data_IF_704235699663
#
_entry.id   IF_704235699663
#
_cell.length_a   1.000
_cell.length_b   1.000
_cell.length_c   1.000
_cell.angle_alpha   90.00
_cell.angle_beta   90.00
_cell.angle_gamma   90.00
#
_symmetry.space_group_name_H-M   'P 1'
#
loop_
_entity.id
_entity.type
_entity.pdbx_description
1 polymer ?
#
# COMPACT_ATOMS: atom_id res chain seq x y z
N UNK A 1 -4.41 -5.46 35.57
CA UNK A 1 -4.05 -4.63 34.29
C UNK A 1 -2.99 -3.94 33.82
N UNK A 2 -2.62 -4.97 32.16
CA UNK A 2 -0.92 -4.97 32.47
C UNK A 2 -0.89 -3.33 31.44
N UNK A 3 -0.05 -2.76 31.48
CA UNK A 3 0.84 -1.70 31.36
C UNK A 3 0.68 -2.10 29.44
N UNK A 4 0.19 -1.63 28.35
CA UNK A 4 0.88 -2.08 27.35
C UNK A 4 1.53 -0.46 26.82
N UNK A 5 2.69 -0.66 27.38
CA UNK A 5 3.93 0.05 27.63
C UNK A 5 4.18 0.36 25.55
N UNK A 6 3.62 0.73 24.67
CA UNK A 6 4.00 0.68 23.20
C UNK A 6 5.19 1.80 23.15
N UNK A 7 6.15 1.14 23.19
CA UNK A 7 7.26 2.13 22.70
C UNK A 7 6.66 2.89 21.86
N UNK A 8 7.05 4.29 21.73
CA UNK A 8 6.92 5.04 20.37
C UNK A 8 7.62 4.90 19.29
N UNK A 9 7.36 5.84 17.99
CA UNK A 9 8.10 5.60 17.24
C UNK A 9 9.65 6.43 17.40
N UNK A 10 10.67 6.44 16.81
CA UNK A 10 12.24 6.44 16.65
C UNK A 10 11.75 7.91 15.47
N UNK A 11 10.83 8.75 15.26
CA UNK A 11 10.59 9.69 14.55
C UNK A 11 11.20 10.89 15.49
N UNK A 12 11.48 12.10 14.59
CA UNK A 12 11.45 13.30 14.97
C UNK A 12 11.21 13.97 13.96
N UNK A 13 10.90 15.37 13.81
CA UNK A 13 10.45 16.24 13.37
C UNK A 13 11.86 17.43 12.76
N UNK A 14 12.07 18.09 12.13
CA UNK A 14 13.28 19.02 12.02
C UNK A 14 13.30 19.86 12.85
N UNK A 15 12.21 20.85 13.11
CA UNK A 15 12.16 21.36 14.68
C UNK A 15 12.26 20.57 16.11
N UNK A 16 12.21 19.87 15.68
CA UNK A 16 12.31 19.06 17.27
C UNK A 16 13.86 18.55 18.02
N UNK A 17 14.63 18.42 16.51
CA UNK A 17 16.01 17.91 17.46
C UNK A 17 16.73 18.76 18.20
N UNK A 18 17.13 17.82 19.28
CA UNK A 18 18.11 18.94 19.81
C UNK A 18 19.73 18.69 19.45
N UNK A 19 20.12 19.81 19.92
CA UNK A 19 21.56 19.85 19.62
C UNK A 19 23.36 18.28 20.33
N UNK A 20 22.83 17.61 19.32
CA UNK A 20 23.89 16.34 19.41
C UNK A 20 23.54 14.94 19.21
N UNK A 21 21.91 15.66 18.82
CA UNK A 21 21.15 14.32 18.08
C UNK A 21 21.80 13.61 17.21
N UNK A 22 21.92 11.97 16.79
CA UNK A 22 22.40 11.59 15.66
C UNK A 22 20.87 11.57 15.23
N UNK A 23 20.33 11.75 14.13
CA UNK A 23 19.55 11.50 13.24
C UNK A 23 19.70 10.60 12.12
N UNK A 24 19.39 9.24 11.78
CA UNK A 24 19.50 8.92 9.94
C UNK A 24 18.57 9.63 9.36
N UNK A 25 19.26 9.95 8.19
CA UNK A 25 19.07 10.46 7.04
C UNK A 25 19.02 9.32 5.65
N UNK A 26 18.14 8.96 4.85
CA UNK A 26 18.40 8.57 3.55
C UNK A 26 19.68 9.38 2.89
N UNK A 27 20.04 8.69 2.16
CA UNK A 27 21.50 8.92 1.11
C UNK A 27 20.29 9.22 -0.21
N UNK A 28 20.20 9.96 -0.59
CA UNK A 28 19.63 10.56 -1.73
C UNK A 28 20.25 10.23 -3.35
N UNK A 29 21.53 9.47 -2.84
CA UNK A 29 22.33 8.86 -4.39
C UNK A 29 21.60 7.24 -4.18
N UNK A 30 21.39 6.77 -2.85
CA UNK A 30 20.20 5.17 -2.83
C UNK A 30 19.22 5.55 -2.84
N UNK A 31 18.06 6.56 -2.52
CA UNK A 31 17.04 6.57 -3.02
C UNK A 31 16.68 8.24 -3.53
N UNK A 32 17.10 8.32 -5.26
CA UNK A 32 16.54 9.36 -5.60
C UNK A 32 15.29 9.83 -5.64
N UNK A 33 14.43 9.29 -5.47
CA UNK A 33 12.88 9.59 -5.25
C UNK A 33 12.60 10.72 -4.17
N UNK A 34 13.66 10.34 -2.49
CA UNK A 34 13.09 10.44 -1.48
C UNK A 34 13.12 12.31 -1.30
N UNK A 35 14.36 12.95 -2.05
CA UNK A 35 14.30 14.60 -2.03
C UNK A 35 12.71 14.96 -2.42
N UNK A 36 11.89 14.33 -3.41
CA UNK A 36 10.54 15.04 -3.97
C UNK A 36 9.58 14.95 -2.84
N UNK A 37 9.54 13.66 -1.70
CA UNK A 37 8.84 13.67 -0.87
C UNK A 37 9.28 14.73 0.33
N UNK A 38 10.03 15.00 0.42
CA UNK A 38 10.74 16.17 1.14
C UNK A 38 11.08 17.39 1.11
N UNK A 39 10.78 17.99 0.08
CA UNK A 39 11.03 19.37 -0.51
C UNK A 39 9.94 20.04 0.32
N UNK A 40 10.30 20.84 1.01
CA UNK A 40 10.05 21.85 2.11
C UNK A 40 8.37 21.29 2.83
N UNK A 41 8.07 21.18 3.85
CA UNK A 41 7.46 20.86 5.04
C UNK A 41 6.44 22.00 4.89
N UNK A 42 6.25 23.28 4.02
CA UNK A 42 6.12 24.30 3.74
C UNK A 42 4.88 23.67 2.30
N UNK A 43 3.48 23.78 2.76
CA UNK A 43 2.52 23.81 1.55
C UNK A 43 2.81 23.49 0.32
N UNK A 44 3.28 23.16 -0.35
CA UNK A 44 2.87 21.98 -1.31
C UNK A 44 1.80 21.72 -1.93
N UNK A 45 0.84 22.21 -2.00
CA UNK A 45 -0.57 21.68 -2.54
C UNK A 45 -0.37 20.64 -3.16
N UNK A 46 -0.42 20.25 -4.16
CA UNK A 46 0.61 19.18 -5.41
C UNK A 46 1.74 18.93 -5.74
N UNK A 47 2.60 17.61 -5.59
CA UNK A 47 3.66 17.13 -6.49
C UNK A 47 3.43 17.64 -7.90
N UNK A 48 4.17 18.22 -8.49
CA UNK A 48 4.09 18.07 -10.35
C UNK A 48 4.46 17.37 -10.70
N UNK A 49 3.92 17.45 -12.09
CA UNK A 49 3.84 15.94 -13.00
C UNK A 49 5.49 15.30 -13.42
N UNK A 50 6.35 16.42 -13.04
CA UNK A 50 7.86 16.09 -13.31
C UNK A 50 8.30 15.32 -12.45
N UNK A 51 8.18 15.62 -10.54
CA UNK A 51 8.47 15.02 -9.67
C UNK A 51 8.03 13.63 -10.16
N UNK A 52 6.35 13.54 -9.98
CA UNK A 52 5.90 12.11 -10.20
C UNK A 52 6.18 11.34 -11.12
N UNK A 53 6.88 11.88 -11.86
CA UNK A 53 7.45 10.56 -13.17
C UNK A 53 8.65 10.79 -12.93
N UNK A 54 9.76 11.26 -12.39
CA UNK A 54 10.62 10.74 -11.34
C UNK A 54 11.14 10.20 -10.25
N UNK A 55 9.79 9.95 -9.78
CA UNK A 55 9.98 8.71 -8.71
C UNK A 55 8.84 7.60 -8.85
N UNK A 56 8.49 7.73 -10.06
CA UNK A 56 7.95 7.04 -11.04
C UNK A 56 8.96 5.78 -11.61
N UNK A 57 9.99 6.53 -12.33
CA UNK A 57 10.91 6.01 -12.58
C UNK A 57 12.27 5.40 -12.29
N UNK A 58 12.13 5.89 -11.03
CA UNK A 58 13.28 5.75 -10.02
C UNK A 58 12.97 4.81 -8.88
N UNK A 59 11.89 4.76 -8.17
CA UNK A 59 11.32 3.89 -6.95
C UNK A 59 11.58 2.57 -7.32
N UNK A 60 11.47 1.14 -6.30
CA UNK A 60 11.27 0.30 -6.58
C UNK A 60 10.91 -0.26 -5.66
N UNK A 61 9.71 -1.51 -5.74
CA UNK A 61 9.34 -2.08 -4.11
C UNK A 61 10.52 -2.59 -3.03
N UNK A 62 10.72 -2.51 -2.25
CA UNK A 62 11.39 -3.66 -1.23
C UNK A 62 10.78 -4.53 -0.85
N UNK A 63 11.79 -5.96 -0.12
CA UNK A 63 11.56 -7.12 0.13
C UNK A 63 11.13 -6.81 1.57
N UNK A 64 12.51 -5.78 1.97
CA UNK A 64 12.42 -5.71 3.23
C UNK A 64 13.10 -4.23 3.47
N UNK A 65 11.49 -3.51 4.40
CA UNK A 65 11.56 -1.85 4.61
C UNK A 65 12.85 -1.42 5.18
N UNK A 66 13.65 -0.51 4.49
CA UNK A 66 15.08 -0.15 4.51
C UNK A 66 15.11 0.38 6.16
N UNK A 67 15.97 0.69 7.08
CA UNK A 67 16.16 0.83 8.65
C UNK A 67 15.63 2.53 8.31
N UNK A 68 16.25 2.70 7.71
CA UNK A 68 16.12 4.55 7.10
C UNK A 68 14.43 4.55 7.40
N UNK A 69 13.19 4.20 6.57
CA UNK A 69 11.98 3.89 6.64
C UNK A 69 11.39 3.57 7.77
N UNK A 70 12.15 2.51 8.68
CA UNK A 70 11.32 2.25 9.53
C UNK A 70 11.00 3.07 10.91
N UNK A 71 10.14 3.46 11.24
CA UNK A 71 9.96 4.52 12.17
C UNK A 71 9.92 3.81 13.56
N UNK A 72 10.28 2.35 13.46
CA UNK A 72 9.77 1.55 14.89
C UNK A 72 11.48 1.05 15.49
N UNK A 73 12.43 1.11 14.72
CA UNK A 73 13.59 0.61 15.22
C UNK A 73 14.92 1.98 15.02
N UNK A 74 16.04 1.72 16.28
CA UNK A 74 16.95 2.47 16.33
C UNK A 74 17.65 2.68 15.27
N UNK A 75 18.45 3.49 14.73
CA UNK A 75 18.76 5.28 15.16
C UNK A 75 17.27 6.43 15.18
N UNK A 76 16.91 7.26 16.03
CA UNK A 76 16.47 8.09 15.16
C UNK A 76 16.07 8.55 13.80
N UNK A 77 14.94 8.90 13.38
CA UNK A 77 15.11 9.59 12.04
C UNK A 77 13.89 10.72 11.80
N UNK A 78 14.02 11.44 10.77
CA UNK A 78 12.86 12.30 10.19
C UNK A 78 11.45 11.56 9.81
N UNK A 79 10.38 11.66 10.18
CA UNK A 79 9.37 11.50 9.60
C UNK A 79 9.74 10.55 8.69
N UNK A 80 9.18 9.43 8.04
CA UNK A 80 9.44 8.67 6.89
C UNK A 80 8.55 8.99 5.64
N UNK A 81 8.49 8.80 4.55
CA UNK A 81 7.09 8.52 4.04
C UNK A 81 6.78 7.74 4.26
N UNK A 82 5.25 7.28 3.52
CA UNK A 82 4.48 6.20 4.24
C UNK A 82 4.86 5.29 2.92
N UNK A 83 4.68 3.97 3.57
CA UNK A 83 4.65 2.55 3.07
C UNK A 83 3.92 1.55 2.97
N UNK A 84 3.12 0.78 2.13
CA UNK A 84 2.59 -0.24 2.65
C UNK A 84 2.70 -1.44 2.02
N UNK A 85 2.85 -2.71 3.00
CA UNK A 85 3.54 -4.27 2.49
C UNK A 85 2.07 -4.71 2.39
N UNK A 86 2.50 -5.47 0.85
CA UNK A 86 0.84 -5.88 0.41
C UNK A 86 1.37 -6.38 -1.39
N UNK A 87 0.39 -6.14 -2.00
CA UNK A 87 0.81 -6.45 -3.57
C UNK A 87 -0.03 -5.41 -4.36
N UNK A 88 0.23 -5.40 -5.43
CA UNK A 88 -0.45 -4.46 -6.55
C UNK A 88 -1.85 -5.27 -6.55
N UNK A 89 -3.05 -4.74 -7.17
CA UNK A 89 -4.73 -5.42 -7.10
C UNK A 89 -4.11 -5.59 -8.55
N UNK A 90 -4.45 -6.97 -8.63
CA UNK A 90 -4.37 -8.15 -10.26
C UNK A 90 -5.88 -8.67 -10.30
N UNK A 91 -6.52 -7.66 -11.29
CA UNK A 91 -7.92 -7.79 -11.47
C UNK A 91 -8.02 -9.06 -11.92
N UNK A 92 -7.21 -9.94 -12.25
CA UNK A 92 -7.73 -11.34 -12.53
C UNK A 92 -7.76 -12.38 -11.30
N UNK A 93 -6.67 -11.87 -10.60
CA UNK A 93 -6.74 -12.63 -9.15
C UNK A 93 -8.05 -12.14 -8.18
N UNK A 94 -8.63 -11.17 -8.00
CA UNK A 94 -9.14 -10.61 -7.55
C UNK A 94 -11.00 -10.75 -8.33
N UNK A 95 -10.70 -10.47 -9.42
CA UNK A 95 -11.75 -11.09 -9.89
C UNK A 95 -12.24 -12.63 -9.97
N UNK A 96 -11.32 -13.57 -9.96
CA UNK A 96 -11.10 -14.87 -9.65
C UNK A 96 -11.59 -14.88 -8.51
N UNK A 97 -11.08 -14.66 -7.31
CA UNK A 97 -11.96 -14.31 -5.98
C UNK A 97 -13.03 -14.35 -5.56
N UNK A 98 -13.30 -12.99 -5.93
CA UNK A 98 -14.55 -12.29 -5.83
C UNK A 98 -16.06 -13.64 -6.80
N UNK A 99 -16.02 -14.20 -7.83
CA UNK A 99 -16.26 -15.29 -8.28
C UNK A 99 -16.73 -15.95 -7.52
N UNK A 100 -15.15 -16.74 -7.02
CA UNK A 100 -15.27 -17.91 -6.19
C UNK A 100 -16.42 -17.89 -4.68
N UNK A 101 -16.21 -16.60 -4.32
CA UNK A 101 -16.64 -16.41 -3.23
C UNK A 101 -17.99 -15.62 -2.90
N UNK A 102 -18.82 -15.50 -4.42
CA UNK A 102 -19.82 -15.19 -4.48
C UNK A 102 -20.14 -13.10 -4.10
N UNK A 103 -18.86 -12.37 -4.31
CA UNK A 103 -18.96 -11.03 -4.42
C UNK A 103 -19.00 -10.63 -5.57
N UNK A 104 -18.82 -10.72 -6.66
CA UNK A 104 -18.62 -10.24 -8.14
C UNK A 104 -19.82 -9.55 -8.22
N UNK A 105 -19.51 -8.22 -8.71
CA UNK A 105 -20.41 -6.56 -8.71
C UNK A 105 -20.25 -7.06 -10.75
N UNK A 106 -21.13 -6.76 -11.66
CA UNK A 106 -21.33 -6.82 -13.09
C UNK A 106 -22.18 -5.32 -13.24
N UNK A 107 -21.26 -4.99 -14.39
CA UNK A 107 -22.31 -3.67 -14.66
C UNK A 107 -23.72 -4.14 -15.66
N UNK A 108 -24.40 -3.11 -15.24
CA UNK A 108 -25.81 -3.76 -16.06
C UNK A 108 -25.64 -3.42 -17.57
N UNK A 109 -26.44 -4.38 -18.36
CA UNK A 109 -26.67 -4.22 -19.88
C UNK A 109 -26.97 -2.46 -20.40
N UNK A 110 -27.48 -1.85 -19.75
CA UNK A 110 -27.66 -0.67 -20.15
C UNK A 110 -26.28 0.36 -19.73
N UNK A 111 -25.26 -0.37 -19.37
CA UNK A 111 -23.80 0.06 -19.37
C UNK A 111 -23.89 1.07 -17.61
N UNK A 112 -25.02 1.54 -17.15
CA UNK A 112 -25.93 2.68 -16.32
C UNK A 112 -25.50 1.98 -14.34
N UNK A 113 -24.37 1.84 -14.13
CA UNK A 113 -24.47 1.45 -13.20
C UNK A 113 -24.11 0.11 -12.89
N UNK A 114 -24.20 -0.78 -11.96
CA UNK A 114 -23.90 -2.07 -11.27
C UNK A 114 -24.58 -2.46 -10.76
N UNK A 115 -24.92 -3.89 -10.78
CA UNK A 115 -25.40 -5.11 -9.99
C UNK A 115 -25.11 -6.17 -9.47
N UNK A 116 -25.32 -6.75 -8.28
CA UNK A 116 -24.50 -7.67 -7.92
C UNK A 116 -25.35 -9.52 -8.59
N UNK A 117 -25.08 -10.26 -8.88
CA UNK A 117 -25.60 -11.72 -9.45
C UNK A 117 -25.03 -12.68 -8.53
N UNK A 118 -25.96 -13.63 -8.42
CA UNK A 118 -25.23 -14.85 -7.72
C UNK A 118 -24.93 -15.37 -9.03
N UNK A 119 -23.69 -16.80 -8.91
CA UNK A 119 -22.92 -17.44 -9.67
C UNK A 119 -24.15 -17.76 -10.30
N UNK A 120 -24.94 -18.70 -10.11
CA UNK A 120 -26.03 -19.34 -11.73
C UNK A 120 -27.10 -18.10 -12.60
N UNK A 121 -26.97 -17.27 -12.14
CA UNK A 121 -27.25 -16.26 -13.02
C UNK A 121 -26.64 -15.03 -13.55
N UNK A 122 -24.97 -15.69 -13.78
CA UNK A 122 -24.02 -15.36 -14.10
C UNK A 122 -24.16 -15.87 -15.57
N UNK A 123 -24.16 -14.81 -16.98
CA UNK A 123 -23.89 -14.94 -18.07
C UNK A 123 -23.04 -14.76 -18.77
N UNK A 124 -22.31 -15.23 -19.78
CA UNK A 124 -21.09 -15.09 -21.09
C UNK A 124 -20.91 -13.86 -21.50
N UNK A 125 -21.68 -13.38 -21.53
CA UNK A 125 -22.44 -11.22 -21.88
C UNK A 125 -22.10 -10.34 -20.53
N UNK A 126 -21.93 -10.92 -19.02
CA UNK A 126 -21.57 -10.01 -18.00
C UNK A 126 -20.32 -9.86 -17.92
N UNK A 127 -20.26 -8.10 -17.68
CA UNK A 127 -18.84 -7.72 -17.26
C UNK A 127 -18.84 -7.60 -16.28
N UNK A 128 -17.59 -7.72 -15.33
CA UNK A 128 -17.45 -7.51 -14.03
C UNK A 128 -17.33 -6.03 -14.10
N UNK A 129 -17.68 -4.89 -13.04
CA UNK A 129 -17.26 -3.95 -12.54
C UNK A 129 -16.61 -4.08 -11.63
N UNK A 130 -14.97 -3.83 -12.15
CA UNK A 130 -13.90 -4.15 -10.79
C UNK A 130 -13.88 -3.37 -9.82
N UNK A 131 -14.14 -1.87 -10.18
CA UNK A 131 -14.58 -1.22 -8.71
C UNK A 131 -14.71 -1.28 -7.78
N UNK A 132 -16.40 -1.73 -8.04
CA UNK A 132 -17.12 -2.22 -6.98
C UNK A 132 -16.76 -3.61 -6.69
N UNK A 133 -16.53 -4.11 -7.55
CA UNK A 133 -16.00 -6.02 -6.88
C UNK A 133 -14.77 -5.93 -5.66
N UNK A 134 -13.72 -5.04 -6.43
CA UNK A 134 -12.81 -4.45 -5.30
C UNK A 134 -13.09 -4.43 -4.07
N UNK A 135 -14.03 -3.52 -3.61
CA UNK A 135 -14.74 -2.85 -2.47
C UNK A 135 -15.06 -3.83 -1.66
N UNK A 136 -16.65 -5.07 -2.24
CA UNK A 136 -16.27 -6.37 -1.77
C UNK A 136 -15.47 -6.66 -1.49
N UNK A 137 -14.67 -7.46 -1.86
CA UNK A 137 -13.77 -8.21 -1.68
C UNK A 137 -12.73 -6.96 -0.45
N UNK A 138 -12.39 -5.78 -0.83
CA UNK A 138 -12.06 -5.32 0.94
C UNK A 138 -13.19 -5.16 1.89
N UNK A 139 -14.48 -5.04 1.88
CA UNK A 139 -14.92 -5.77 2.91
C UNK A 139 -15.34 -7.08 3.06
N UNK A 140 -15.06 -7.77 2.44
CA UNK A 140 -14.69 -9.37 3.43
C UNK A 140 -13.24 -9.70 3.79
N UNK A 141 -12.72 -9.08 3.43
CA UNK A 141 -11.39 -8.84 4.02
C UNK A 141 -11.45 -7.78 5.42
N UNK A 142 -12.07 -7.34 5.82
CA UNK A 142 -11.91 -5.76 6.50
C UNK A 142 -10.99 -6.86 7.99
N UNK A 143 -10.65 -5.38 8.46
CA UNK A 143 -9.32 -5.32 9.12
C UNK A 143 -8.05 -6.77 8.89
N UNK A 144 -8.32 -7.03 7.42
CA UNK A 144 -6.93 -7.57 7.16
C UNK A 144 -6.37 -7.02 5.98
N UNK A 145 -7.41 -6.65 4.89
CA UNK A 145 -6.74 -5.79 3.72
C UNK A 145 -7.36 -4.80 3.61
N UNK A 146 -6.54 -3.29 3.18
CA UNK A 146 -7.01 -2.04 2.69
C UNK A 146 -6.92 -1.75 1.54
N UNK A 147 -7.44 -1.17 0.62
CA UNK A 147 -6.92 -0.73 -0.33
C UNK A 147 -6.39 1.05 -0.26
N UNK A 148 -5.08 0.92 -0.95
CA UNK A 148 -4.55 1.98 -1.17
C UNK A 148 -3.89 1.91 -2.41
N UNK A 149 -3.18 3.61 -2.54
CA UNK A 149 -2.78 3.89 -3.79
C UNK A 149 -1.53 4.08 -4.02
N UNK A 150 -0.69 3.57 -4.68
CA UNK A 150 0.86 3.40 -4.82
C UNK A 150 1.49 3.51 -5.92
N UNK A 151 2.82 3.72 -5.61
CA UNK A 151 3.48 3.91 -6.67
C UNK A 151 4.03 2.45 -7.19
N UNK A 152 3.42 1.86 -8.64
CA UNK A 152 3.63 0.98 -9.18
C UNK A 152 4.97 1.15 -9.72
N UNK A 153 6.19 0.55 -9.69
CA UNK A 153 7.14 0.15 -10.08
C UNK A 153 8.06 -0.77 -11.42
N UNK A 154 6.63 -1.99 -11.52
CA UNK A 154 6.23 -3.03 -12.26
C UNK A 154 6.98 -2.32 -13.52
N UNK A 155 6.15 -1.14 -14.14
CA UNK A 155 6.59 -0.82 -15.39
C UNK A 155 7.32 0.34 -15.24
N UNK A 156 8.11 0.38 -15.82
CA UNK A 156 8.57 2.33 -15.93
C UNK A 156 7.83 3.24 -16.51
N UNK A 157 6.79 4.34 -15.95
CA UNK A 157 5.82 5.37 -16.06
C UNK A 157 5.10 4.90 -16.33
N UNK A 158 4.35 3.06 -15.49
CA UNK A 158 3.27 3.20 -14.95
C UNK A 158 2.60 4.14 -14.14
N UNK A 159 1.09 4.39 -14.42
CA UNK A 159 0.54 5.04 -13.10
C UNK A 159 0.53 4.55 -12.18
N UNK A 160 0.18 5.13 -10.70
CA UNK A 160 -0.06 4.95 -9.50
C UNK A 160 -1.18 3.80 -9.56
N UNK A 161 -0.90 2.96 -8.45
CA UNK A 161 -2.19 1.76 -8.98
C UNK A 161 -2.27 1.53 -7.46
N UNK A 162 -3.87 1.04 -8.06
CA UNK A 162 -4.31 0.25 -6.57
C UNK A 162 -3.79 -1.27 -6.02
N UNK A 163 -3.38 -1.28 -4.36
CA UNK A 163 -2.41 -2.05 -3.52
C UNK A 163 -3.46 -2.60 -2.89
N UNK A 164 -3.09 -4.00 -2.24
CA UNK A 164 -4.02 -4.70 -1.11
C UNK A 164 -2.68 -4.18 -0.39
N UNK A 165 -2.98 -3.46 0.67
CA UNK A 165 -2.38 -3.40 2.06
C UNK A 165 -2.34 -4.32 2.79
N UNK A 166 -1.63 -4.66 3.93
CA UNK A 166 -1.94 -5.24 5.00
C UNK A 166 -1.78 -4.76 6.29
N UNK A 167 -0.22 -3.64 5.71
CA UNK A 167 -0.39 -2.86 6.67
C UNK A 167 0.78 -1.49 6.27
N UNK A 168 0.48 -0.74 7.16
CA UNK A 168 1.97 0.53 6.70
C UNK A 168 3.15 0.58 7.52
N UNK A 169 4.09 1.01 7.53
CA UNK A 169 5.09 1.06 8.09
C UNK A 169 5.36 2.02 9.30
N UNK A 170 4.01 2.39 9.56
CA UNK A 170 3.44 3.09 10.97
C UNK A 170 2.61 2.13 11.75
N UNK A 171 2.21 1.10 11.15
CA UNK A 171 1.72 -0.45 12.01
C UNK A 171 2.53 -0.75 12.55
N UNK A 172 2.19 -0.82 14.55
CA UNK A 172 2.98 -1.01 15.06
C UNK A 172 3.66 -2.61 14.92
N UNK A 173 4.67 -2.87 15.16
CA UNK A 173 5.22 -4.20 14.78
C UNK A 173 4.34 -5.64 15.37
N UNK A 174 3.73 -5.32 16.44
CA UNK A 174 3.15 -6.21 16.90
C UNK A 174 1.86 -6.55 16.63
N UNK A 175 1.61 -6.05 15.79
CA UNK A 175 -0.03 -5.53 15.21
C UNK A 175 -0.27 -6.90 13.41
N UNK A 176 1.17 -6.39 13.15
CA UNK A 176 1.50 -6.76 11.74
C UNK A 176 1.07 -8.24 11.73
N UNK A 177 0.22 -8.96 10.66
CA UNK A 177 0.44 -10.47 10.20
C UNK A 177 1.48 -10.71 10.57
N UNK A 178 1.08 -12.04 11.08
CA UNK A 178 2.49 -13.08 11.09
C UNK A 178 2.55 -13.98 9.91
N UNK A 179 4.03 -14.29 9.81
CA UNK A 179 4.16 -14.97 8.56
C UNK A 179 3.16 -16.36 7.86
N UNK A 180 2.80 -16.72 9.21
CA UNK A 180 1.50 -17.70 9.15
C UNK A 180 0.39 -17.00 8.31
N UNK A 181 0.24 -15.53 9.19
CA UNK A 181 -1.06 -15.33 8.65
C UNK A 181 -1.20 -14.76 6.89
N UNK A 182 0.01 -14.35 6.70
CA UNK A 182 0.16 -13.83 5.22
C UNK A 182 0.44 -15.22 4.23
N UNK A 183 0.98 -16.24 5.06
CA UNK A 183 0.92 -17.71 3.82
C UNK A 183 -0.24 -17.94 3.53
N UNK A 184 -1.35 -17.74 4.89
CA UNK A 184 -2.82 -18.39 4.60
C UNK A 184 -3.14 -17.36 3.20
N UNK A 185 -3.33 -16.45 3.76
CA UNK A 185 -3.77 -15.38 2.73
C UNK A 185 -3.52 -14.81 1.32
N UNK A 186 -2.09 -15.71 1.03
CA UNK A 186 -1.67 -15.98 -0.51
C UNK A 186 -1.91 -16.98 -1.26
N UNK A 187 -2.34 -18.21 0.03
CA UNK A 187 -3.35 -19.11 -0.31
C UNK A 187 -4.88 -19.12 -0.67
N UNK A 188 -5.23 -18.54 0.38
CA UNK A 188 -7.17 -17.76 0.22
C UNK A 188 -6.93 -17.13 -1.40
N UNK A 189 -6.56 -16.12 -1.42
CA UNK A 189 -6.77 -14.86 -2.11
C UNK A 189 -5.79 -15.02 -3.28
N UNK A 190 -4.92 -16.60 -3.84
CA UNK A 190 -4.25 -16.59 -4.78
C UNK A 190 -3.07 -16.14 -5.63
N UNK A 191 -2.29 -15.02 -4.35
CA UNK A 191 -1.60 -14.56 -4.75
C UNK A 191 0.00 -15.56 -4.76
N UNK A 192 0.82 -15.56 -5.61
CA UNK A 192 1.96 -16.42 -5.55
C UNK A 192 3.37 -16.04 -5.65
N UNK A 193 3.33 -14.40 -5.06
CA UNK A 193 4.60 -14.05 -4.84
C UNK A 193 4.34 -13.16 -3.50
N UNK A 194 5.84 -13.03 -2.93
CA UNK A 194 5.30 -12.72 -1.24
C UNK A 194 5.30 -11.31 -1.22
N UNK A 195 4.87 -10.27 -0.40
CA UNK A 195 4.02 -9.24 -0.55
C UNK A 195 5.30 -8.74 -0.53
N UNK A 196 5.61 -7.18 -0.68
CA UNK A 196 6.90 -6.31 -0.77
C UNK A 196 6.27 -4.87 -0.30
N UNK A 197 7.09 -3.88 0.03
CA UNK A 197 7.10 -2.48 0.50
C UNK A 197 6.82 -1.67 -0.41
N UNK A 198 5.52 -1.16 -1.11
CA UNK A 198 5.57 0.29 -2.17
C UNK A 198 5.22 1.16 -1.42
N UNK A 199 5.67 2.48 -2.15
CA UNK A 199 5.67 3.89 -1.55
C UNK A 199 4.13 4.37 -2.09
N UNK A 200 3.74 5.38 -1.40
CA UNK A 200 2.50 5.87 -0.97
C UNK A 200 2.31 6.86 -2.08
N UNK A 201 1.46 6.90 -2.94
CA UNK A 201 0.89 7.67 -3.79
C UNK A 201 0.14 9.13 -4.13
N UNK A 202 -0.33 9.12 -2.85
CA UNK A 202 -1.40 10.04 -2.46
C UNK A 202 -1.04 10.96 -1.25
N UNK A 203 0.86 11.09 -0.79
CA UNK A 203 1.47 12.08 -0.59
C UNK A 203 1.58 13.42 -1.03
#
# INVERSE_FOLDING_TARGET
MSSTSTTPPYITQPGAVRNGMKVLQPDPTEYPWYPYLTHSWEDKPLRDYEEECAIRKAFKPFHELPVVFNPWVEPMKYEPPTFYFGWPVDPKITNAFAIKENLAWYWKEDGMGSTWKDQDLVTPNDHIHDKWTQVQVQEFFEGVLTLEYVYDSSTPGSRPTFFWSLHSNYTHPRMRPSKRQIAKLLEDFGHRNTPQWHLDADT
#
